data_IF_627116212999
#
_entry.id   IF_627116212999
#
_cell.length_a   1.000
_cell.length_b   1.000
_cell.length_c   1.000
_cell.angle_alpha   90.00
_cell.angle_beta   90.00
_cell.angle_gamma   90.00
#
_symmetry.space_group_name_H-M   'P 1'
#
loop_
_entity.id
_entity.type
_entity.pdbx_description
1 polymer ?
#
# COMPACT_ATOMS: atom_id res chain seq x y z
N UNK A 1 -23.25 22.54 -1.22
CA UNK A 1 -23.02 21.76 -0.08
C UNK A 1 -24.60 21.30 -0.61
N UNK A 2 -25.03 20.11 -0.38
CA UNK A 2 -26.44 19.68 -0.14
C UNK A 2 -26.73 18.91 1.30
N UNK A 3 -27.44 18.86 1.64
CA UNK A 3 -27.79 18.46 2.93
C UNK A 3 -29.38 17.32 2.77
N UNK A 4 -29.38 15.75 3.27
CA UNK A 4 -30.63 15.49 2.80
C UNK A 4 -31.76 15.66 3.92
N UNK A 5 -33.11 15.75 3.72
CA UNK A 5 -33.36 16.00 4.69
C UNK A 5 -33.91 14.58 5.97
N UNK A 6 -33.86 14.68 6.91
CA UNK A 6 -34.70 13.64 7.78
C UNK A 6 -35.36 12.61 7.12
N UNK A 7 -35.21 11.31 7.00
CA UNK A 7 -35.97 10.35 6.18
C UNK A 7 -36.16 10.44 4.60
N UNK A 8 -35.54 11.01 4.28
CA UNK A 8 -34.81 10.93 2.72
C UNK A 8 -34.29 9.74 2.63
N UNK A 9 -34.37 9.04 1.08
CA UNK A 9 -33.52 8.30 1.26
C UNK A 9 -32.49 8.42 -0.41
N UNK A 10 -31.78 8.02 -0.20
CA UNK A 10 -30.13 8.55 -1.34
C UNK A 10 -31.18 7.55 -1.93
N UNK A 11 -31.45 7.56 -3.24
CA UNK A 11 -31.78 7.02 -4.36
C UNK A 11 -30.58 6.94 -5.85
N UNK A 12 -30.94 6.15 -7.14
CA UNK A 12 -30.37 6.36 -8.19
C UNK A 12 -30.64 7.90 -8.71
N UNK A 13 -32.48 8.51 -8.81
CA UNK A 13 -32.40 9.34 -9.15
C UNK A 13 -31.95 10.62 -8.30
N UNK A 14 -31.79 10.40 -7.65
CA UNK A 14 -30.82 11.70 -6.40
C UNK A 14 -29.61 11.61 -7.21
N UNK A 15 -29.12 11.06 -6.94
CA UNK A 15 -27.53 10.84 -7.10
C UNK A 15 -27.50 10.97 -9.13
N UNK A 16 -28.19 10.98 -9.94
CA UNK A 16 -28.36 11.19 -11.33
C UNK A 16 -28.41 12.85 -11.08
N UNK A 17 -29.23 13.45 -10.44
CA UNK A 17 -29.21 14.70 -10.29
C UNK A 17 -28.38 15.31 -9.78
N UNK A 18 -27.45 14.80 -8.58
CA UNK A 18 -26.56 15.42 -8.53
C UNK A 18 -24.92 15.09 -9.16
N UNK A 19 -25.05 14.11 -10.25
CA UNK A 19 -24.33 14.14 -11.30
C UNK A 19 -24.56 15.36 -12.45
N UNK A 20 -25.50 15.11 -12.90
CA UNK A 20 -25.75 16.42 -13.48
C UNK A 20 -25.35 17.55 -13.39
N UNK A 21 -25.44 18.18 -11.96
CA UNK A 21 -25.07 19.30 -11.27
C UNK A 21 -23.56 19.38 -11.43
N UNK A 22 -23.15 18.15 -11.37
CA UNK A 22 -21.33 18.17 -11.38
C UNK A 22 -20.50 18.18 -12.47
N UNK A 23 -21.45 17.65 -13.85
CA UNK A 23 -20.74 18.23 -15.16
C UNK A 23 -21.67 19.79 -15.50
N UNK A 24 -22.36 20.08 -15.19
CA UNK A 24 -22.07 21.84 -14.97
C UNK A 24 -21.25 22.55 -14.35
N UNK A 25 -20.69 22.08 -12.94
CA UNK A 25 -19.80 22.82 -12.31
C UNK A 25 -18.63 22.90 -12.89
N UNK A 26 -18.41 21.24 -13.50
CA UNK A 26 -17.08 21.21 -13.95
C UNK A 26 -16.84 21.46 -15.01
N UNK A 27 -18.02 21.96 -15.92
CA UNK A 27 -17.96 22.66 -16.95
C UNK A 27 -17.75 24.16 -16.57
N UNK A 28 -18.31 24.68 -15.80
CA UNK A 28 -17.78 26.08 -15.40
C UNK A 28 -16.58 26.42 -14.40
N UNK A 29 -16.04 25.63 -13.65
CA UNK A 29 -15.13 25.92 -12.83
C UNK A 29 -13.67 25.19 -13.89
N UNK A 30 -13.82 24.09 -14.51
CA UNK A 30 -12.94 22.85 -15.02
C UNK A 30 -12.99 22.75 -16.50
N UNK A 31 -13.21 23.61 -17.45
CA UNK A 31 -13.80 23.47 -18.62
C UNK A 31 -12.61 22.52 -19.25
N UNK A 32 -11.48 22.39 -19.19
CA UNK A 32 -10.29 21.49 -19.94
C UNK A 32 -10.63 19.86 -19.35
N UNK A 33 -11.39 20.00 -17.96
CA UNK A 33 -11.56 18.28 -17.72
C UNK A 33 -12.43 17.06 -18.36
N UNK A 34 -13.25 18.24 -19.07
CA UNK A 34 -14.28 17.64 -20.11
C UNK A 34 -13.71 17.08 -21.16
N UNK A 35 -12.92 17.87 -22.12
CA UNK A 35 -11.79 18.00 -23.37
C UNK A 35 -11.01 16.77 -22.66
N UNK A 36 -10.22 16.43 -21.65
CA UNK A 36 -9.51 15.38 -21.00
C UNK A 36 -10.03 13.86 -20.66
N UNK A 37 -10.79 13.83 -20.90
CA UNK A 37 -12.19 12.97 -20.06
C UNK A 37 -11.98 12.86 -18.63
N UNK A 38 -13.11 12.68 -17.66
CA UNK A 38 -13.34 12.78 -16.19
C UNK A 38 -13.32 11.01 -16.03
N UNK A 39 -12.69 10.62 -15.14
CA UNK A 39 -12.61 9.72 -14.52
C UNK A 39 -12.98 10.04 -12.98
N UNK A 40 -14.02 9.25 -13.01
CA UNK A 40 -15.08 9.71 -11.87
C UNK A 40 -14.83 8.41 -10.68
N UNK A 41 -14.35 8.73 -9.15
CA UNK A 41 -14.37 7.65 -8.48
C UNK A 41 -15.64 7.96 -7.45
N UNK A 42 -16.35 7.26 -6.76
CA UNK A 42 -17.52 7.11 -6.51
C UNK A 42 -17.52 5.90 -5.21
N UNK A 43 -18.53 5.61 -4.36
CA UNK A 43 -18.34 4.52 -4.16
C UNK A 43 -19.52 3.60 -4.54
N UNK A 44 -19.32 2.64 -4.32
CA UNK A 44 -19.95 1.01 -4.92
C UNK A 44 -22.05 1.04 -4.22
N UNK A 45 -21.91 1.85 -3.09
CA UNK A 45 -23.31 2.08 -2.68
C UNK A 45 -24.47 1.80 -4.14
N UNK A 46 -25.28 0.64 -3.98
CA UNK A 46 -26.61 0.58 -4.39
C UNK A 46 -26.98 1.74 -5.32
N UNK A 47 -27.32 2.82 -5.12
CA UNK A 47 -27.62 4.00 -5.84
C UNK A 47 -26.70 4.39 -6.95
N UNK A 48 -25.39 4.51 -6.43
CA UNK A 48 -24.75 4.72 -7.85
C UNK A 48 -24.21 3.74 -8.97
N UNK A 49 -24.04 1.99 -8.27
CA UNK A 49 -24.06 1.30 -9.54
C UNK A 49 -25.51 0.73 -10.29
N UNK A 50 -26.29 1.37 -10.14
CA UNK A 50 -27.58 1.43 -10.69
C UNK A 50 -27.11 1.21 -12.26
N UNK A 51 -27.91 0.88 -13.15
CA UNK A 51 -28.07 0.63 -14.57
C UNK A 51 -28.09 1.81 -15.10
N UNK A 52 -29.32 2.83 -14.53
CA UNK A 52 -29.59 4.00 -14.59
C UNK A 52 -28.42 5.09 -14.55
N UNK A 53 -27.74 4.89 -13.46
CA UNK A 53 -26.32 5.64 -13.28
C UNK A 53 -25.32 5.39 -14.38
N UNK A 54 -24.90 4.09 -14.54
CA UNK A 54 -24.13 3.41 -15.51
C UNK A 54 -24.10 3.89 -17.16
N UNK A 55 -25.30 4.22 -17.18
CA UNK A 55 -25.86 4.72 -18.54
C UNK A 55 -26.34 5.95 -18.49
N UNK A 56 -26.03 7.01 -17.67
CA UNK A 56 -25.76 8.11 -17.43
C UNK A 56 -24.17 8.12 -17.71
N UNK A 57 -23.35 8.02 -17.26
CA UNK A 57 -22.03 8.10 -16.84
C UNK A 57 -21.72 7.71 -18.34
N UNK A 58 -21.82 6.71 -18.89
CA UNK A 58 -21.81 6.13 -20.53
C UNK A 58 -21.86 7.61 -21.54
N UNK A 59 -23.23 8.05 -21.27
CA UNK A 59 -23.40 9.14 -22.11
C UNK A 59 -22.63 10.75 -21.68
N UNK A 60 -22.05 10.34 -20.69
CA UNK A 60 -21.59 11.64 -20.07
C UNK A 60 -19.75 11.61 -20.98
N UNK A 61 -19.62 10.25 -21.46
CA UNK A 61 -18.21 9.76 -21.77
C UNK A 61 -17.22 10.00 -20.13
N UNK A 62 -17.88 9.53 -18.97
CA UNK A 62 -17.08 9.39 -17.39
C UNK A 62 -16.58 7.76 -17.92
N UNK A 63 -15.38 8.10 -17.38
CA UNK A 63 -14.74 6.50 -17.11
C UNK A 63 -15.41 6.23 -15.30
N UNK A 64 -15.74 5.44 -15.06
CA UNK A 64 -15.64 4.98 -13.59
C UNK A 64 -14.55 4.37 -13.06
N UNK A 65 -14.10 4.59 -12.09
CA UNK A 65 -12.81 3.70 -11.54
C UNK A 65 -13.39 2.98 -10.73
N UNK A 66 -13.70 1.42 -10.46
CA UNK A 66 -13.79 0.62 -10.16
C UNK A 66 -13.62 0.63 -8.58
N UNK A 67 -14.65 0.60 -7.85
CA UNK A 67 -14.50 0.63 -6.25
C UNK A 67 -14.42 -0.56 -5.86
N UNK A 68 -13.91 -1.70 -4.87
CA UNK A 68 -14.08 -2.44 -4.40
C UNK A 68 -15.33 -2.35 -3.50
N UNK A 69 -16.22 -3.50 -3.52
CA UNK A 69 -17.39 -3.66 -2.25
C UNK A 69 -16.94 -3.83 -0.99
N UNK A 70 -17.09 -2.64 -0.16
CA UNK A 70 -17.30 -2.51 1.01
C UNK A 70 -16.02 -2.16 1.99
N UNK A 71 -15.24 -0.91 0.57
CA UNK A 71 -14.05 -0.57 1.14
C UNK A 71 -14.18 0.93 0.93
N UNK A 72 -14.91 0.95 1.69
CA UNK A 72 -15.32 2.55 2.38
C UNK A 72 -13.61 3.72 2.40
N UNK A 73 -12.92 2.80 2.38
CA UNK A 73 -11.08 3.18 2.61
C UNK A 73 -10.82 4.11 0.98
N UNK A 74 -11.37 3.92 -0.28
CA UNK A 74 -10.84 3.95 -1.45
C UNK A 74 -11.70 5.55 -1.97
N UNK A 75 -12.72 6.11 -0.96
CA UNK A 75 -13.12 7.38 -1.61
C UNK A 75 -12.20 8.53 -1.27
N UNK A 76 -11.73 9.40 -1.84
CA UNK A 76 -10.11 10.41 -1.84
C UNK A 76 -10.99 11.60 -0.47
N UNK A 77 -12.38 11.95 -0.78
CA UNK A 77 -13.36 12.45 0.06
C UNK A 77 -13.26 11.84 1.58
N UNK A 78 -13.49 10.79 1.57
CA UNK A 78 -13.51 9.79 3.11
C UNK A 78 -11.78 10.32 3.51
N UNK A 79 -10.91 10.37 2.98
CA UNK A 79 -9.47 10.41 3.85
C UNK A 79 -9.22 12.02 4.01
N UNK A 80 -9.16 12.70 2.40
CA UNK A 80 -9.01 14.02 3.26
C UNK A 80 -10.17 14.95 3.60
N UNK A 81 -10.72 15.30 2.50
CA UNK A 81 -12.11 16.06 3.57
C UNK A 81 -12.82 15.80 4.63
N UNK A 82 -13.17 14.71 4.58
CA UNK A 82 -13.99 13.84 5.76
C UNK A 82 -13.50 13.56 6.87
N UNK A 83 -12.21 13.12 6.63
CA UNK A 83 -11.34 12.92 7.71
C UNK A 83 -10.99 13.52 8.49
N UNK A 84 -10.30 14.53 8.17
CA UNK A 84 -9.92 15.98 8.84
C UNK A 84 -11.44 16.79 8.95
N UNK A 85 -12.31 16.95 8.33
CA UNK A 85 -13.66 17.28 8.92
C UNK A 85 -13.99 17.06 10.38
N UNK A 86 -13.92 15.42 10.37
CA UNK A 86 -14.43 14.82 10.92
C UNK A 86 -13.32 14.65 12.34
N UNK A 87 -12.01 14.88 12.10
CA UNK A 87 -10.76 15.38 13.19
C UNK A 87 -11.16 16.68 13.47
N UNK A 88 -11.38 17.47 13.11
CA UNK A 88 -12.08 18.94 13.47
C UNK A 88 -12.99 19.14 14.44
N UNK A 89 -14.47 18.35 14.03
CA UNK A 89 -15.59 18.49 14.57
C UNK A 89 -15.30 17.21 16.27
N UNK A 90 -14.29 16.54 16.77
CA UNK A 90 -14.42 15.74 17.01
C UNK A 90 -14.39 15.88 18.66
N UNK A 91 -14.62 15.49 19.37
CA UNK A 91 -15.27 15.76 20.59
C UNK A 91 -16.18 17.30 20.85
N UNK A 92 -16.46 18.18 19.76
CA UNK A 92 -17.62 18.76 20.05
C UNK A 92 -19.28 18.45 19.98
N UNK A 93 -20.01 19.15 20.96
CA UNK A 93 -21.15 18.53 21.25
C UNK A 93 -21.97 19.87 20.64
N UNK A 94 -23.17 18.92 19.63
CA UNK A 94 -23.96 19.92 19.03
C UNK A 94 -25.27 20.09 19.51
N UNK A 95 -26.04 21.08 19.28
CA UNK A 95 -27.43 21.27 20.30
C UNK A 95 -28.48 20.87 19.21
N UNK A 96 -28.14 20.67 17.53
CA UNK A 96 -29.54 20.88 16.60
C UNK A 96 -28.40 19.72 15.58
N UNK A 97 -29.24 19.42 14.63
CA UNK A 97 -28.53 18.88 13.43
C UNK A 97 -28.48 20.31 12.47
N UNK A 98 -29.17 21.45 12.59
CA UNK A 98 -28.80 22.42 12.10
C UNK A 98 -26.93 23.44 12.44
N UNK A 99 -26.93 23.14 13.68
CA UNK A 99 -25.38 23.52 14.56
C UNK A 99 -24.90 22.95 13.50
N UNK A 100 -24.49 21.17 13.07
CA UNK A 100 -23.73 20.35 12.94
C UNK A 100 -23.35 20.95 11.38
N UNK A 101 -24.59 21.16 10.70
CA UNK A 101 -24.77 21.66 9.05
C UNK A 101 -24.06 22.74 8.97
N UNK A 102 -24.03 23.90 9.50
CA UNK A 102 -23.18 25.52 9.49
C UNK A 102 -22.09 24.73 10.05
N UNK A 103 -21.47 24.50 11.44
CA UNK A 103 -20.10 24.07 11.00
C UNK A 103 -19.42 22.87 9.90
N UNK A 104 -20.27 22.03 9.43
CA UNK A 104 -19.65 22.00 7.86
C UNK A 104 -19.29 22.55 7.13
N UNK A 105 -20.52 23.28 6.57
CA UNK A 105 -20.12 24.52 6.14
C UNK A 105 -19.06 25.73 5.80
N UNK A 106 -18.89 25.96 7.15
CA UNK A 106 -18.13 26.81 8.23
C UNK A 106 -16.95 26.28 7.91
N UNK A 107 -16.78 24.85 7.96
CA UNK A 107 -15.17 24.35 7.91
C UNK A 107 -14.77 23.95 6.52
N UNK A 108 -15.40 23.96 5.93
CA UNK A 108 -15.22 23.64 4.21
C UNK A 108 -14.92 24.95 3.64
N UNK A 109 -15.93 26.15 4.09
CA UNK A 109 -15.59 27.78 3.28
C UNK A 109 -14.69 28.11 3.90
N UNK A 110 -14.24 27.97 4.86
CA UNK A 110 -12.43 28.61 5.53
C UNK A 110 -11.67 27.51 4.97
N UNK A 111 -11.27 26.36 4.33
CA UNK A 111 -9.97 25.70 3.87
C UNK A 111 -9.91 26.91 2.23
N UNK A 112 -8.38 27.21 2.55
CA UNK A 112 -8.09 27.69 1.30
C UNK A 112 -8.23 26.65 -0.34
N UNK A 113 -7.90 27.28 -1.31
CA UNK A 113 -8.26 26.62 -2.37
C UNK A 113 -7.63 25.67 -2.79
N UNK A 114 -6.36 25.47 -2.71
CA UNK A 114 -5.40 24.70 -2.51
C UNK A 114 -5.59 23.07 -1.81
N UNK A 115 -6.44 23.72 -0.79
CA UNK A 115 -7.16 22.13 0.13
C UNK A 115 -8.16 21.33 -0.77
N UNK A 116 -8.39 21.97 -1.96
CA UNK A 116 -9.71 21.38 -2.74
C UNK A 116 -8.85 20.95 -3.92
N UNK A 117 -7.82 21.65 -4.48
CA UNK A 117 -6.84 21.54 -5.46
C UNK A 117 -5.60 20.42 -5.29
N UNK A 118 -5.49 20.25 -4.30
CA UNK A 118 -4.95 18.75 -3.85
C UNK A 118 -5.77 17.60 -4.58
N UNK A 119 -5.16 17.69 -5.65
CA UNK A 119 -5.29 16.80 -6.80
C UNK A 119 -5.09 15.21 -6.01
N UNK A 120 -6.01 14.30 -6.23
CA UNK A 120 -5.84 12.91 -5.85
C UNK A 120 -4.82 12.89 -7.50
N UNK A 121 -3.36 13.30 -7.39
CA UNK A 121 -2.42 12.92 -8.02
C UNK A 121 -2.10 11.47 -8.82
N UNK A 122 -2.18 10.60 -7.39
CA UNK A 122 -2.02 9.00 -7.87
C UNK A 122 -2.96 7.93 -7.33
N UNK A 123 -2.99 7.26 -7.65
CA UNK A 123 -4.16 6.23 -7.30
C UNK A 123 -2.91 5.56 -6.89
N UNK A 124 -3.43 4.50 -5.86
CA UNK A 124 -2.31 3.58 -5.27
C UNK A 124 -3.15 2.44 -4.91
N UNK A 125 -2.49 1.17 -5.27
CA UNK A 125 -3.02 -0.56 -5.21
C UNK A 125 -1.73 -0.25 -4.19
N UNK A 126 -2.32 -1.31 -3.34
CA UNK A 126 -1.49 -2.14 -2.52
C UNK A 126 -1.99 -3.85 -2.25
N UNK A 127 -1.20 -4.26 -3.29
CA UNK A 127 -0.91 -5.43 -3.56
C UNK A 127 -0.97 -6.53 -2.63
N UNK A 128 -1.56 -7.26 -2.31
CA UNK A 128 -0.93 -8.66 -1.54
C UNK A 128 -0.63 -9.64 -2.45
N UNK A 129 0.62 -10.27 -2.45
CA UNK A 129 0.88 -11.20 -2.92
C UNK A 129 0.47 -12.53 -2.91
N UNK A 130 -0.14 -13.68 -3.81
CA UNK A 130 0.26 -14.57 -3.75
C UNK A 130 0.00 -15.60 -2.17
N UNK A 131 -0.51 -16.11 -1.58
CA UNK A 131 0.21 -16.62 0.28
C UNK A 131 -0.02 -15.55 1.32
N UNK A 132 -0.46 -14.00 0.95
CA UNK A 132 -0.41 -12.97 2.04
C UNK A 132 -1.95 -12.43 1.75
N UNK A 133 -2.36 -11.96 3.25
CA UNK A 133 -3.82 -11.46 3.15
C UNK A 133 -4.58 -11.98 2.29
N UNK A 134 -5.65 -11.38 1.44
CA UNK A 134 -6.71 -12.01 0.53
C UNK A 134 -6.55 -12.75 -0.27
N UNK A 135 -5.36 -12.21 -0.56
CA UNK A 135 -4.89 -12.95 -2.24
C UNK A 135 -4.78 -14.78 -1.85
N UNK A 136 -5.04 -15.35 -3.02
CA UNK A 136 -5.12 -16.71 -3.50
C UNK A 136 -3.84 -18.06 -2.60
N UNK A 137 -4.16 -18.63 -2.55
CA UNK A 137 -2.87 -19.81 -1.69
C UNK A 137 -2.63 -20.34 -2.61
N UNK A 138 -1.27 -21.09 -2.67
CA UNK A 138 -0.67 -21.87 -3.62
C UNK A 138 0.77 -22.24 -2.72
N UNK A 139 0.61 -23.65 -3.55
CA UNK A 139 2.43 -23.85 -2.88
C UNK A 139 3.46 -23.61 -3.85
N UNK A 140 3.08 -23.21 -4.59
CA UNK A 140 4.33 -22.26 -5.93
C UNK A 140 4.51 -20.77 -5.25
N UNK A 141 6.29 -20.88 -4.88
CA UNK A 141 6.23 -19.40 -4.18
C UNK A 141 7.74 -19.16 -5.01
N UNK A 142 7.51 -18.42 -6.24
CA UNK A 142 9.07 -17.97 -6.48
C UNK A 142 9.24 -16.65 -7.04
N UNK A 143 10.25 -15.83 -7.63
CA UNK A 143 9.82 -14.53 -7.72
C UNK A 143 8.72 -14.45 -8.91
N UNK A 144 9.42 -15.48 -9.94
CA UNK A 144 8.59 -15.26 -11.41
C UNK A 144 7.15 -15.39 -11.52
N UNK A 145 6.62 -16.35 -10.47
CA UNK A 145 5.29 -16.54 -10.15
C UNK A 145 4.77 -15.25 -9.77
N UNK A 146 5.33 -14.93 -8.35
CA UNK A 146 5.11 -13.75 -7.98
C UNK A 146 5.11 -12.18 -8.76
N UNK A 147 5.65 -11.93 -9.93
CA UNK A 147 5.75 -11.01 -10.85
C UNK A 147 5.04 -11.31 -11.76
N UNK A 148 4.66 -12.80 -12.29
CA UNK A 148 3.61 -13.13 -13.22
C UNK A 148 2.27 -12.38 -12.63
N UNK A 149 1.64 -12.72 -11.15
CA UNK A 149 0.95 -12.35 -10.66
C UNK A 149 0.40 -11.03 -10.52
N UNK A 150 1.74 -9.83 -10.53
CA UNK A 150 1.76 -8.51 -10.50
C UNK A 150 1.75 -8.09 -12.05
N UNK A 151 2.07 -8.99 -12.98
CA UNK A 151 1.67 -8.46 -14.25
C UNK A 151 0.41 -8.55 -14.43
N UNK A 152 -0.44 -10.07 -14.32
CA UNK A 152 -1.95 -10.16 -14.79
C UNK A 152 -2.28 -9.44 -13.56
N UNK A 153 -2.52 -8.98 -12.31
CA UNK A 153 -3.26 -7.64 -12.12
C UNK A 153 -2.97 -6.24 -12.59
N UNK A 154 -1.85 -5.50 -13.19
CA UNK A 154 -1.74 -4.71 -14.16
C UNK A 154 -2.74 -4.67 -15.76
N UNK A 155 -2.45 -6.22 -15.75
CA UNK A 155 -3.17 -6.12 -17.51
C UNK A 155 -5.32 -6.51 -17.29
N UNK A 156 -5.06 -7.01 -15.88
CA UNK A 156 -6.71 -6.76 -15.44
C UNK A 156 -6.97 -5.62 -15.37
N UNK A 157 -6.61 -4.82 -14.50
CA UNK A 157 -7.39 -3.37 -14.23
C UNK A 157 -6.63 -2.35 -15.18
N UNK A 158 -6.14 -2.91 -16.43
CA UNK A 158 -5.79 -1.81 -17.71
C UNK A 158 -5.10 -0.92 -17.02
N UNK A 159 -4.13 -1.31 -16.41
CA UNK A 159 -2.69 -0.12 -15.75
C UNK A 159 -1.15 -0.59 -17.15
N UNK A 160 -1.65 0.02 -18.08
CA UNK A 160 -0.70 -0.44 -18.98
C UNK A 160 0.83 0.05 -18.60
N UNK A 161 0.85 0.99 -18.10
CA UNK A 161 2.02 1.95 -17.15
C UNK A 161 2.19 2.37 -15.97
N UNK A 162 3.08 1.94 -14.70
CA UNK A 162 3.02 2.56 -13.57
C UNK A 162 4.34 2.58 -12.81
N UNK A 163 4.30 3.63 -11.74
CA UNK A 163 5.27 3.82 -10.65
C UNK A 163 5.20 2.56 -9.60
N UNK A 164 5.98 1.48 -9.93
CA UNK A 164 6.40 0.36 -8.97
C UNK A 164 7.00 0.58 -7.93
N UNK A 165 6.46 0.36 -6.52
CA UNK A 165 6.85 0.38 -5.07
C UNK A 165 6.99 -0.79 -4.44
N UNK A 166 8.07 -1.26 -4.35
CA UNK A 166 8.84 -2.41 -3.31
C UNK A 166 9.67 -2.51 -2.61
N UNK A 167 9.21 -3.37 -1.35
CA UNK A 167 10.44 -3.36 -0.28
C UNK A 167 10.60 -4.78 0.07
N UNK A 168 11.66 -5.10 0.31
CA UNK A 168 11.88 -6.43 0.75
C UNK A 168 11.84 -7.24 -0.64
N UNK A 169 11.55 -8.14 -0.52
CA UNK A 169 10.93 -9.47 -1.40
C UNK A 169 9.63 -8.65 -2.28
N UNK A 170 9.11 -7.32 -2.22
CA UNK A 170 8.08 -6.84 -3.06
C UNK A 170 9.20 -5.56 -3.97
N UNK A 171 10.39 -5.54 -3.16
CA UNK A 171 11.23 -4.98 -4.13
C UNK A 171 12.16 -6.14 -5.29
N UNK A 172 12.40 -6.95 -4.91
CA UNK A 172 13.13 -8.09 -5.70
C UNK A 172 12.11 -8.00 -6.87
N UNK A 173 10.45 -8.66 -6.76
CA UNK A 173 9.02 -8.54 -7.72
C UNK A 173 9.46 -7.37 -8.79
N UNK A 174 9.40 -6.41 -8.15
CA UNK A 174 9.31 -5.23 -8.71
C UNK A 174 10.73 -4.50 -9.62
N UNK A 175 11.98 -5.05 -9.25
CA UNK A 175 12.97 -5.56 -10.09
C UNK A 175 13.13 -6.40 -11.11
N UNK A 176 12.19 -7.24 -11.11
CA UNK A 176 12.19 -8.23 -12.38
C UNK A 176 11.35 -7.98 -13.34
N UNK A 177 10.21 -7.75 -12.67
CA UNK A 177 9.13 -6.47 -13.42
C UNK A 177 9.69 -5.41 -14.25
N UNK A 178 10.40 -4.72 -13.72
CA UNK A 178 11.21 -3.82 -13.99
C UNK A 178 12.18 -4.06 -15.50
N UNK A 179 13.09 -5.29 -15.42
CA UNK A 179 14.12 -5.51 -16.66
C UNK A 179 13.29 -6.53 -17.04
N UNK A 180 12.48 -7.30 -16.71
CA UNK A 180 11.68 -7.62 -18.12
C UNK A 180 10.67 -7.19 -19.12
N UNK A 181 10.07 -5.97 -18.05
CA UNK A 181 8.89 -5.48 -18.82
C UNK A 181 8.98 -3.80 -18.80
N UNK A 182 10.05 -3.57 -18.85
CA UNK A 182 10.49 -2.27 -19.02
C UNK A 182 8.97 -1.36 -18.96
N UNK A 183 8.62 -1.47 -20.41
CA UNK A 183 7.49 -1.02 -20.89
C UNK A 183 5.90 -0.05 -20.45
N UNK A 184 6.02 -1.38 -18.81
CA UNK A 184 4.75 -1.67 -17.89
C UNK A 184 5.50 -0.64 -16.47
N UNK A 185 6.64 -0.23 -16.61
CA UNK A 185 7.02 0.52 -15.43
C UNK A 185 7.56 1.82 -15.96
N UNK A 186 7.27 2.84 -15.35
CA UNK A 186 7.29 4.47 -15.51
C UNK A 186 8.23 5.04 -14.31
N UNK A 187 8.46 4.91 -13.27
CA UNK A 187 9.29 4.78 -12.05
C UNK A 187 9.70 3.43 -11.23
N UNK A 188 10.37 3.14 -11.04
CA UNK A 188 10.89 2.22 -9.74
C UNK A 188 11.26 2.66 -8.60
N UNK A 189 10.82 2.30 -7.56
CA UNK A 189 11.24 2.85 -6.46
C UNK A 189 12.01 1.10 -5.61
N UNK A 190 12.46 0.81 -4.81
CA UNK A 190 12.96 -0.20 -4.15
C UNK A 190 13.23 0.13 -2.72
N UNK A 191 12.83 -0.18 -1.82
CA UNK A 191 12.74 0.18 -0.36
C UNK A 191 13.95 -0.93 -0.18
N UNK A 192 14.85 -0.83 0.60
CA UNK A 192 16.63 -1.89 1.33
C UNK A 192 15.79 -3.22 0.84
N UNK A 193 15.76 -3.21 -0.75
CA UNK A 193 16.54 -5.05 -1.81
C UNK A 193 17.36 -4.89 -2.80
N UNK A 194 18.01 -6.05 -2.87
CA UNK A 194 19.21 -6.15 -3.48
C UNK A 194 18.64 -7.46 -4.55
N UNK A 195 19.38 -7.97 -5.80
CA UNK A 195 18.85 -8.71 -6.52
C UNK A 195 19.86 -9.79 -6.48
N UNK A 196 20.51 -9.89 -4.85
CA UNK A 196 21.24 -10.59 -4.34
C UNK A 196 20.19 -11.75 -3.74
N UNK A 197 20.59 -13.17 -3.88
CA UNK A 197 19.67 -14.48 -3.36
C UNK A 197 19.48 -14.55 -1.75
N UNK A 198 18.48 -14.72 -1.21
CA UNK A 198 17.69 -14.61 0.44
C UNK A 198 18.61 -15.24 1.08
N UNK A 199 19.87 -16.18 0.59
CA UNK A 199 20.54 -17.07 1.75
C UNK A 199 21.54 -15.87 2.67
N UNK A 200 21.59 -15.58 1.64
CA UNK A 200 22.87 -14.29 2.50
C UNK A 200 22.52 -13.22 2.92
N UNK A 201 23.65 -12.91 3.94
CA UNK A 201 22.97 -11.82 5.24
C UNK A 201 21.61 -11.91 5.83
N UNK A 202 21.11 -10.70 5.79
CA UNK A 202 19.46 -10.36 6.21
C UNK A 202 18.93 -11.22 5.86
N UNK A 203 18.47 -12.25 4.85
CA UNK A 203 17.80 -13.06 4.58
C UNK A 203 17.62 -14.34 5.35
N UNK A 204 18.96 -14.73 5.83
CA UNK A 204 19.33 -15.36 6.84
C UNK A 204 18.54 -15.57 8.19
N UNK A 205 18.53 -13.88 8.41
CA UNK A 205 17.45 -13.37 9.56
C UNK A 205 16.09 -13.57 9.30
N UNK A 206 15.70 -13.18 8.30
CA UNK A 206 14.42 -13.58 7.68
C UNK A 206 14.02 -15.28 7.95
N UNK A 207 14.89 -15.82 6.88
CA UNK A 207 14.52 -17.46 7.27
C UNK A 207 14.44 -17.98 8.64
N UNK A 208 14.92 -17.43 9.49
CA UNK A 208 14.94 -17.34 11.14
C UNK A 208 13.63 -17.21 11.71
N UNK A 209 13.24 -16.05 11.19
CA UNK A 209 11.80 -15.66 11.68
C UNK A 209 10.69 -16.18 10.89
N UNK A 210 10.35 -16.32 9.90
CA UNK A 210 10.06 -17.80 9.35
C UNK A 210 9.47 -19.20 9.54
N UNK A 211 10.57 -19.46 9.92
CA UNK A 211 10.89 -20.54 10.72
C UNK A 211 10.14 -20.53 12.48
N UNK A 212 10.57 -19.63 12.81
CA UNK A 212 9.68 -19.38 14.18
C UNK A 212 8.39 -19.37 13.96
N UNK A 213 7.77 -18.11 12.73
CA UNK A 213 6.24 -18.27 12.30
C UNK A 213 5.54 -19.34 11.85
N UNK A 214 6.61 -20.07 11.41
CA UNK A 214 5.79 -21.69 11.21
C UNK A 214 5.81 -22.37 12.20
N UNK A 215 6.36 -22.15 13.45
CA UNK A 215 6.31 -23.20 14.45
C UNK A 215 5.56 -22.93 15.24
N UNK A 216 5.10 -21.31 15.41
CA UNK A 216 4.03 -20.80 16.05
C UNK A 216 2.65 -21.37 15.46
N UNK A 217 2.12 -21.17 14.07
CA UNK A 217 1.13 -21.77 13.31
C UNK A 217 0.82 -23.13 13.86
N UNK A 218 1.72 -24.39 13.95
CA UNK A 218 1.78 -25.04 14.18
C UNK A 218 0.60 -25.57 15.85
N UNK A 219 1.01 -24.63 16.65
CA UNK A 219 0.97 -25.06 18.18
C UNK A 219 -0.50 -23.65 18.70
N UNK A 220 -0.41 -22.66 18.04
CA UNK A 220 -1.05 -21.24 18.39
C UNK A 220 -2.81 -21.69 17.57
N UNK A 221 -3.66 -21.35 18.96
CA UNK A 221 -5.07 -22.00 18.61
C UNK A 221 -5.75 -20.72 17.02
N UNK A 222 -6.46 -20.89 16.64
CA UNK A 222 -6.96 -19.96 15.83
C UNK A 222 -8.04 -18.66 17.02
N UNK A 223 -7.89 -17.77 17.23
CA UNK A 223 -8.94 -16.39 17.54
C UNK A 223 -8.46 -16.50 18.93
N UNK A 224 -6.98 -16.68 19.33
CA UNK A 224 -6.45 -15.63 20.57
C UNK A 224 -5.99 -14.49 20.02
N UNK A 225 -6.26 -13.94 21.37
CA UNK A 225 -5.90 -12.16 21.51
C UNK A 225 -4.58 -12.19 21.37
N UNK A 226 -4.49 -10.18 21.38
CA UNK A 226 -3.12 -10.00 21.13
C UNK A 226 -2.31 -10.22 21.75
N UNK A 227 -2.50 -10.16 23.12
CA UNK A 227 -1.81 -10.74 24.44
C UNK A 227 -0.91 -12.30 24.31
N UNK A 228 -2.17 -13.16 23.82
CA UNK A 228 -2.36 -14.32 24.05
C UNK A 228 -1.12 -15.33 22.66
N UNK A 229 -1.29 -14.43 21.24
CA UNK A 229 -0.40 -14.47 20.39
C UNK A 229 0.79 -13.85 20.81
N UNK A 230 1.29 -12.71 21.11
CA UNK A 230 2.58 -12.53 21.33
C UNK A 230 3.25 -13.49 22.69
N UNK A 231 2.65 -13.86 23.34
CA UNK A 231 3.22 -14.71 24.40
C UNK A 231 3.70 -16.53 23.39
N UNK A 232 3.00 -16.72 22.79
CA UNK A 232 2.98 -17.78 21.76
C UNK A 232 4.63 -17.56 20.87
N UNK A 233 4.55 -16.45 20.57
CA UNK A 233 5.76 -15.88 20.03
C UNK A 233 7.22 -15.98 20.82
N UNK A 234 7.07 -15.13 22.22
CA UNK A 234 8.17 -15.48 23.22
C UNK A 234 8.17 -16.75 23.16
N UNK A 235 7.85 -17.92 23.50
CA UNK A 235 7.83 -19.03 24.09
C UNK A 235 8.35 -19.71 22.83
N UNK A 236 8.18 -19.42 21.65
CA UNK A 236 9.23 -19.86 20.42
C UNK A 236 10.44 -19.00 20.38
N UNK A 237 10.60 -17.87 20.41
CA UNK A 237 11.82 -16.94 20.12
C UNK A 237 12.50 -17.21 21.09
N UNK A 238 12.04 -17.85 22.52
CA UNK A 238 13.06 -18.29 23.72
C UNK A 238 14.08 -19.74 23.26
N UNK A 239 13.51 -20.55 22.38
CA UNK A 239 14.05 -21.25 22.17
C UNK A 239 14.95 -21.50 20.93
N UNK A 240 14.99 -20.02 20.00
CA UNK A 240 15.81 -19.77 19.07
C UNK A 240 16.61 -18.64 19.82
N UNK A 241 16.84 -18.81 21.34
CA UNK A 241 17.41 -17.02 21.89
C UNK A 241 19.08 -17.16 20.62
N UNK A 242 19.38 -18.28 20.57
CA UNK A 242 21.23 -18.51 20.35
C UNK A 242 21.64 -17.75 19.00
N UNK A 243 20.52 -18.64 17.95
CA UNK A 243 20.09 -17.98 16.51
C UNK A 243 20.03 -16.26 16.51
N UNK A 244 19.39 -15.76 17.37
CA UNK A 244 18.15 -14.89 17.28
C UNK A 244 19.67 -13.69 17.86
N UNK A 245 20.46 -13.90 18.69
CA UNK A 245 21.68 -13.29 19.26
C UNK A 245 20.90 -12.43 20.34
N UNK A 246 19.72 -12.29 20.87
CA UNK A 246 18.72 -11.22 22.08
C UNK A 246 19.13 -11.98 23.02
N UNK A 247 18.63 -10.82 24.53
CA UNK A 247 18.60 -11.12 25.35
C UNK A 247 17.05 -11.61 25.74
N UNK A 248 16.93 -12.32 26.78
CA UNK A 248 15.71 -12.74 27.23
C UNK A 248 15.20 -11.57 27.20
N UNK A 249 15.10 -11.07 28.28
CA UNK A 249 14.73 -9.71 28.56
C UNK A 249 14.55 -8.97 27.07
N UNK A 250 15.23 -8.85 25.75
CA UNK A 250 14.94 -7.85 24.90
C UNK A 250 13.54 -9.11 23.91
N UNK A 251 13.66 -10.34 24.48
CA UNK A 251 13.01 -11.28 23.45
C UNK A 251 11.79 -11.01 24.01
N UNK A 252 11.39 -10.76 25.50
CA UNK A 252 10.47 -11.12 26.50
C UNK A 252 9.43 -9.52 26.26
N UNK A 253 10.18 -8.59 25.78
CA UNK A 253 10.63 -7.06 25.66
C UNK A 253 9.38 -7.14 24.32
N UNK A 254 9.88 -8.10 23.40
CA UNK A 254 9.35 -7.51 21.80
C UNK A 254 7.94 -7.50 21.87
N UNK A 255 7.22 -6.17 21.22
CA UNK A 255 6.19 -6.17 20.94
C UNK A 255 6.10 -6.51 19.51
N UNK A 256 5.36 -8.05 19.00
CA UNK A 256 5.26 -8.96 18.05
C UNK A 256 4.87 -8.24 17.27
N UNK A 257 4.79 -7.01 16.69
CA UNK A 257 4.20 -6.33 15.38
C UNK A 257 4.72 -7.05 13.51
N UNK A 258 5.77 -7.40 14.27
CA UNK A 258 6.53 -8.54 13.05
C UNK A 258 5.41 -9.84 12.61
N UNK A 259 4.60 -9.98 13.38
CA UNK A 259 3.88 -11.02 13.36
C UNK A 259 2.92 -10.60 12.33
N UNK A 260 2.46 -11.52 10.96
CA UNK A 260 1.09 -12.07 10.76
C UNK A 260 0.04 -11.82 10.88
N UNK A 261 -0.08 -11.01 12.15
CA UNK A 261 -1.24 -11.75 12.83
C UNK A 261 -2.07 -10.90 12.54
N UNK A 262 -2.97 -10.78 11.90
CA UNK A 262 -4.38 -9.63 11.80
C UNK A 262 -5.52 -10.29 12.09
N UNK A 263 -6.48 -8.85 12.77
CA UNK A 263 -7.87 -8.79 13.48
C UNK A 263 -8.58 -9.49 12.30
N UNK A 264 -9.46 -10.68 11.66
CA UNK A 264 -10.36 -10.96 11.45
C UNK A 264 -11.60 -11.46 11.73
N UNK A 265 -12.03 -10.47 12.15
CA UNK A 265 -13.82 -10.35 12.78
C UNK A 265 -13.56 -10.60 14.08
N UNK A 266 -13.80 -11.67 14.51
CA UNK A 266 -13.65 -11.73 16.21
C UNK A 266 -12.39 -12.61 16.75
N UNK A 267 -11.41 -13.09 15.30
CA UNK A 267 -10.41 -13.75 15.86
C UNK A 267 -9.28 -13.20 15.22
N UNK A 268 -7.75 -13.43 15.82
CA UNK A 268 -6.65 -13.30 15.56
C UNK A 268 -6.32 -14.88 14.64
N UNK A 269 -5.31 -14.16 13.47
CA UNK A 269 -5.08 -15.43 12.72
C UNK A 269 -3.59 -15.20 11.93
N UNK A 270 -3.24 -15.63 11.45
CA UNK A 270 -2.23 -15.40 10.44
C UNK A 270 -2.10 -15.42 9.04
N UNK A 271 -2.42 -14.04 8.58
CA UNK A 271 -2.64 -14.48 7.16
C UNK A 271 -1.79 -14.50 6.46
N UNK A 272 -0.55 -14.80 6.31
CA UNK A 272 0.04 -15.63 5.45
C UNK A 272 -0.02 -17.32 5.05
N UNK A 273 0.56 -17.89 3.80
CA UNK A 273 0.52 -19.25 3.86
C UNK A 273 1.96 -19.31 4.74
N UNK A 274 2.61 -19.45 5.82
CA UNK A 274 3.91 -19.54 6.44
C UNK A 274 4.48 -20.77 5.60
N UNK A 275 3.49 -22.12 5.76
CA UNK A 275 4.66 -22.94 4.99
C UNK A 275 5.13 -22.92 3.80
N UNK A 276 3.91 -22.04 2.69
CA UNK A 276 4.71 -22.21 1.21
C UNK A 276 5.92 -21.26 1.44
N UNK A 277 5.55 -20.02 2.28
CA UNK A 277 6.78 -18.83 2.44
C UNK A 277 8.37 -19.44 2.89
N UNK A 278 8.39 -20.40 3.75
CA UNK A 278 9.44 -21.33 5.13
C UNK A 278 10.28 -22.04 3.78
N UNK A 279 8.95 -22.97 3.17
CA UNK A 279 9.76 -23.83 2.16
C UNK A 279 10.56 -22.80 1.48
N UNK A 280 10.01 -21.85 0.50
CA UNK A 280 10.60 -21.61 -0.54
C UNK A 280 12.30 -20.66 -0.07
N UNK A 281 12.00 -20.31 1.35
CA UNK A 281 13.11 -19.52 2.08
C UNK A 281 14.58 -20.54 2.11
N UNK A 282 13.66 -21.73 2.91
CA UNK A 282 14.74 -23.30 2.84
C UNK A 282 15.43 -23.84 1.71
N UNK A 283 14.74 -23.26 0.21
CA UNK A 283 14.93 -23.98 -0.75
C UNK A 283 15.60 -23.23 -1.68
N UNK A 284 15.84 -22.15 -1.50
CA UNK A 284 16.21 -21.07 -1.97
C UNK A 284 15.72 -20.82 -3.71
N UNK A 285 14.28 -20.93 -3.87
CA UNK A 285 13.42 -20.97 -4.61
C UNK A 285 13.34 -19.01 -4.93
N UNK A 286 13.57 -18.64 -3.96
CA UNK A 286 13.37 -17.12 -3.89
C UNK A 286 14.29 -16.19 -5.07
N UNK A 287 15.34 -16.98 -5.60
CA UNK A 287 16.35 -16.30 -6.50
C UNK A 287 15.86 -15.36 -7.42
N UNK A 288 16.75 -14.64 -7.97
CA UNK A 288 16.34 -13.64 -8.90
C UNK A 288 17.60 -13.68 -9.63
N UNK A 289 16.75 -13.91 -11.15
CA UNK A 289 17.82 -13.74 -12.07
C UNK A 289 17.60 -13.14 -12.99
N UNK A 290 17.96 -11.67 -13.50
CA UNK A 290 18.01 -10.37 -13.93
C UNK A 290 18.70 -10.86 -15.50
N UNK A 291 17.49 -10.52 -16.75
CA UNK A 291 18.22 -10.88 -18.15
C UNK A 291 18.88 -10.04 -18.42
N UNK A 292 18.81 -8.36 -17.61
CA UNK A 292 19.31 -7.32 -18.35
C UNK A 292 19.19 -6.44 -17.76
N UNK A 293 19.30 -5.05 -17.86
CA UNK A 293 19.05 -3.85 -17.25
C UNK A 293 18.23 -2.77 -17.44
N UNK A 294 17.27 -1.92 -16.47
CA UNK A 294 16.55 -1.44 -16.26
C UNK A 294 16.89 -0.12 -16.84
N UNK A 295 16.69 0.65 -17.60
CA UNK A 295 16.90 2.23 -18.08
C UNK A 295 16.17 3.37 -17.90
N UNK A 296 15.24 3.02 -17.02
CA UNK A 296 14.16 3.94 -16.77
C UNK A 296 14.87 4.50 -15.29
N UNK A 297 14.11 5.46 -14.37
CA UNK A 297 14.39 6.15 -13.42
C UNK A 297 14.14 5.05 -12.09
N UNK A 298 15.10 5.18 -11.46
CA UNK A 298 15.57 4.02 -10.19
C UNK A 298 15.49 5.00 -8.89
N UNK A 299 14.29 5.06 -7.77
CA UNK A 299 15.18 5.34 -6.08
C UNK A 299 15.21 4.58 -5.65
N UNK A 300 16.55 4.32 -4.76
CA UNK A 300 16.28 3.58 -4.16
C UNK A 300 16.92 4.16 -2.26
N UNK A 301 15.85 3.36 -1.51
CA UNK A 301 15.72 3.78 -0.07
C UNK A 301 16.28 2.91 0.72
N UNK A 302 17.69 3.08 1.77
CA UNK A 302 17.87 1.73 2.11
C UNK A 302 18.14 2.77 3.61
N UNK A 303 18.02 1.64 4.52
CA UNK A 303 18.86 1.74 5.95
C UNK A 303 20.20 1.29 6.22
N UNK A 304 20.97 2.13 6.31
CA UNK A 304 22.46 2.18 6.59
C UNK A 304 22.85 1.49 8.17
N UNK A 305 21.63 0.67 8.91
CA UNK A 305 22.18 -0.59 9.90
C UNK A 305 21.33 -1.36 9.46
N UNK A 306 20.52 -1.47 8.17
CA UNK A 306 20.17 -2.72 7.48
C UNK A 306 21.15 -4.03 7.36
N UNK A 307 20.40 -5.32 8.05
CA UNK A 307 21.26 -6.78 7.64
C UNK A 307 21.56 -6.67 6.48
N UNK A 308 20.77 -6.44 5.23
CA UNK A 308 20.84 -6.46 3.69
C UNK A 308 21.88 -5.92 2.86
N UNK A 309 22.33 -4.69 3.70
CA UNK A 309 23.13 -3.89 3.28
C UNK A 309 23.44 -3.14 1.91
N UNK A 310 22.06 -2.87 1.26
CA UNK A 310 21.99 -2.72 0.10
C UNK A 310 22.61 -1.43 -0.33
N UNK A 311 22.93 -0.66 0.37
CA UNK A 311 23.34 0.73 0.12
C UNK A 311 25.14 0.34 -0.66
N UNK A 312 24.92 -0.59 0.12
CA UNK A 312 26.82 -0.87 -0.49
C UNK A 312 27.02 -1.47 -0.97
N UNK A 313 25.90 -2.64 -1.91
CA UNK A 313 25.74 -3.22 -3.01
C UNK A 313 26.21 -3.11 -4.69
N UNK A 314 26.95 -3.61 -4.93
CA UNK A 314 27.46 -3.08 -6.57
C UNK A 314 26.97 -3.71 -7.79
N UNK A 315 26.01 -4.83 -7.00
CA UNK A 315 24.67 -5.07 -7.83
C UNK A 315 23.57 -4.14 -8.41
N UNK A 316 23.40 -3.64 -7.77
CA UNK A 316 22.26 -2.57 -8.05
C UNK A 316 22.70 -1.55 -9.02
N UNK A 317 24.37 -0.83 -9.18
CA UNK A 317 24.69 -0.10 -10.02
C UNK A 317 24.94 -0.77 -11.45
N UNK A 318 25.04 -1.87 -11.31
CA UNK A 318 25.23 -3.26 -12.61
C UNK A 318 23.77 -3.56 -13.42
N UNK A 319 22.57 -3.53 -12.93
CA UNK A 319 21.28 -3.70 -12.86
C UNK A 319 20.45 -2.37 -12.99
N UNK A 320 20.86 -1.49 -12.43
CA UNK A 320 19.81 -0.32 -12.86
C UNK A 320 21.04 1.15 -12.79
N UNK A 321 21.81 1.48 -13.69
CA UNK A 321 22.65 2.36 -14.00
C UNK A 321 21.93 3.83 -13.77
N UNK A 322 20.91 4.15 -13.86
CA UNK A 322 19.87 5.12 -13.86
C UNK A 322 19.69 5.75 -11.55
N UNK A 323 20.06 4.67 -10.99
CA UNK A 323 19.50 4.37 -9.98
C UNK A 323 19.95 5.84 -8.88
N UNK A 324 19.17 6.18 -7.76
CA UNK A 324 19.49 7.31 -7.37
C UNK A 324 18.98 6.86 -5.99
N UNK A 325 20.62 7.07 -4.99
CA UNK A 325 20.17 6.33 -3.48
C UNK A 325 19.80 7.73 -2.35
N UNK A 326 18.98 7.11 -1.83
CA UNK A 326 19.02 7.75 -0.40
C UNK A 326 19.51 6.52 0.68
N UNK A 327 20.32 7.19 1.75
CA UNK A 327 20.56 6.66 2.82
C UNK A 327 20.20 7.17 3.76
N UNK A 328 19.23 6.28 5.00
CA UNK A 328 18.64 6.47 6.27
C UNK A 328 19.93 6.00 7.46
N UNK A 329 21.07 6.84 7.53
CA UNK A 329 21.95 6.20 8.45
C UNK A 329 21.73 5.09 9.63
N UNK A 330 20.98 5.64 10.40
CA UNK A 330 20.35 4.88 11.73
C UNK A 330 19.10 3.61 11.52
N UNK A 331 18.56 4.17 10.48
CA UNK A 331 17.44 3.15 10.14
C UNK A 331 17.77 1.34 9.86
N UNK A 332 16.91 0.49 10.11
CA UNK A 332 17.00 -0.65 10.17
C UNK A 332 15.95 -0.88 8.58
N UNK A 333 15.73 -2.11 8.68
CA UNK A 333 15.20 -3.08 6.97
C UNK A 333 13.85 -2.26 7.05
N UNK A 334 12.86 -1.62 7.45
CA UNK A 334 11.46 -1.10 7.55
C UNK A 334 11.45 0.17 7.65
N UNK A 335 12.48 1.35 6.66
CA UNK A 335 12.15 2.58 6.85
C UNK A 335 11.38 3.56 6.63
N UNK A 336 9.59 2.67 6.25
CA UNK A 336 8.59 3.05 6.40
C UNK A 336 8.36 3.25 7.42
N UNK A 337 8.29 2.28 8.37
CA UNK A 337 7.51 2.00 9.53
C UNK A 337 8.50 2.96 10.37
N UNK A 338 10.03 3.10 10.48
CA UNK A 338 10.90 3.76 11.32
C UNK A 338 10.76 5.67 11.25
N UNK A 339 10.76 5.73 9.72
CA UNK A 339 10.89 7.11 9.16
C UNK A 339 9.83 7.24 8.33
N UNK A 340 8.23 7.44 8.31
CA UNK A 340 7.09 7.19 7.92
C UNK A 340 6.84 8.78 7.23
N UNK A 341 7.14 9.90 7.82
CA UNK A 341 7.42 11.25 7.32
C UNK A 341 7.96 11.52 6.15
N UNK A 342 8.91 11.06 6.54
CA UNK A 342 10.72 11.40 5.27
C UNK A 342 10.83 9.88 4.24
N UNK A 343 10.44 8.94 4.35
CA UNK A 343 10.17 8.02 3.68
C UNK A 343 8.74 8.37 2.52
N UNK A 344 7.72 8.93 3.30
CA UNK A 344 6.64 9.51 2.46
C UNK A 344 6.99 10.63 1.41
N UNK A 345 7.52 11.78 2.35
CA UNK A 345 8.59 12.96 1.22
C UNK A 345 9.51 12.65 0.28
N UNK A 346 10.09 11.74 0.53
CA UNK A 346 10.96 11.35 -0.69
C UNK A 346 10.56 10.67 -2.25
N UNK A 347 9.28 9.69 -1.24
CA UNK A 347 8.72 8.63 -2.52
C UNK A 347 7.64 10.25 -3.39
N UNK A 348 7.01 10.57 -2.55
CA UNK A 348 6.44 11.68 -3.50
C UNK A 348 7.26 13.01 -4.12
N UNK A 349 7.84 13.13 -4.06
CA UNK A 349 9.11 14.01 -4.68
C UNK A 349 10.16 13.55 -5.88
N UNK A 350 9.96 12.14 -5.51
CA UNK A 350 11.09 11.71 -6.77
C UNK A 350 9.09 11.14 -7.75
N UNK A 351 8.71 10.85 -7.65
CA UNK A 351 7.00 10.46 -8.59
C UNK A 351 6.88 12.03 -9.20
N UNK A 352 7.05 12.88 -8.01
CA UNK A 352 6.51 14.55 -8.94
C UNK A 352 7.61 14.94 -10.00
N UNK A 353 9.00 14.96 -9.01
CA UNK A 353 9.99 15.30 -9.90
C UNK A 353 11.04 15.12 -10.43
N UNK A 354 10.79 13.66 -10.49
CA UNK A 354 11.95 12.85 -10.41
C UNK A 354 13.32 12.90 -9.34
N UNK A 355 14.60 12.01 -9.72
CA UNK A 355 15.30 11.66 -9.00
C UNK A 355 16.00 12.71 -7.65
N UNK A 356 16.12 13.02 -6.39
CA UNK A 356 16.22 13.73 -6.13
C UNK A 356 17.67 14.07 -5.77
N UNK A 357 18.48 15.18 -5.44
CA UNK A 357 19.39 15.49 -5.00
C UNK A 357 19.82 15.00 -4.35
N UNK A 358 21.33 14.34 -4.04
CA UNK A 358 21.31 13.11 -2.81
C UNK A 358 21.07 13.71 -1.36
N UNK A 359 20.23 13.39 -0.54
CA UNK A 359 20.01 13.55 0.69
C UNK A 359 20.25 12.46 1.71
N UNK A 360 21.08 12.92 2.78
CA UNK A 360 21.36 11.85 3.76
C UNK A 360 20.55 12.17 4.90
N UNK A 361 19.99 11.38 5.61
CA UNK A 361 18.86 11.62 6.53
C UNK A 361 19.84 10.67 7.91
#
# INVERSE_FOLDING_TARGET
MEFAKPGDTINSSRYLAILDRLRVAIKSKRPCRLTNGVILLHDNARPHVADVVETQLAKFKWETLQHPPYRSDLSPCDFHIFGKMKKHLKGTRFVSNDAVKDSVKDYLNQQPTEYYEMEITWLVYFVDFRNHGESPRSDEYTIDVLKGDVEEFLLDHKLPKVILVGHSLGGKVAMQLAVEKPDMVEKLIIEDSTPRNFISGGGKYMSLLMNMAYEIEKIMPTGVDRQTANQFFVDVALQFKSELKLSEETIRNYDADLLPIKWKGDTYAITINIAAVAKALMNDTLQQNLPGTYEGEVLLICGGKSQFKVGSDPLILKYFPKVKKIEFEDAGHFIHNSYPQQFLQEVVFFINHGPPCQAKY
#
